data_IF_837848564463
#
_entry.id   IF_837848564463
#
_cell.length_a   1.000
_cell.length_b   1.000
_cell.length_c   1.000
_cell.angle_alpha   90.00
_cell.angle_beta   90.00
_cell.angle_gamma   90.00
#
_symmetry.space_group_name_H-M   'P 1'
#
loop_
_entity.id
_entity.type
_entity.pdbx_description
1 polymer ?
#
# COMPACT_ATOMS: atom_id res chain seq x y z
N UNK A 1 -12.44 29.55 -33.94
CA UNK A 1 -11.82 29.01 -33.25
C UNK A 1 -12.40 27.70 -32.36
N UNK A 2 -11.93 26.51 -32.82
CA UNK A 2 -12.34 24.89 -32.56
C UNK A 2 -12.40 25.22 -30.65
N UNK A 3 -13.86 24.94 -30.05
CA UNK A 3 -13.92 25.45 -28.42
C UNK A 3 -13.53 23.80 -28.23
N UNK A 4 -12.62 22.99 -27.60
CA UNK A 4 -12.34 22.02 -26.62
C UNK A 4 -13.73 21.66 -26.13
N UNK A 5 -14.37 22.37 -25.51
CA UNK A 5 -14.72 22.16 -23.98
C UNK A 5 -16.16 21.86 -24.85
N UNK A 6 -16.59 22.76 -25.89
CA UNK A 6 -18.22 22.16 -26.90
C UNK A 6 -17.70 20.78 -27.55
N UNK A 7 -16.84 20.50 -27.74
CA UNK A 7 -16.67 19.39 -28.46
C UNK A 7 -16.59 18.35 -27.76
N UNK A 8 -16.09 18.22 -26.31
CA UNK A 8 -16.16 17.63 -25.26
C UNK A 8 -17.37 17.63 -24.65
N UNK A 9 -17.75 18.07 -24.89
CA UNK A 9 -19.62 18.41 -24.40
C UNK A 9 -20.27 17.85 -25.23
N UNK A 10 -20.15 17.90 -26.62
CA UNK A 10 -21.39 17.03 -27.27
C UNK A 10 -21.19 15.73 -27.69
N UNK A 11 -19.45 15.60 -27.32
CA UNK A 11 -18.98 13.79 -27.10
C UNK A 11 -19.76 13.12 -26.06
N UNK A 12 -19.82 14.13 -24.82
CA UNK A 12 -20.28 13.58 -23.39
C UNK A 12 -21.70 13.05 -23.98
N UNK A 13 -22.64 14.30 -24.24
CA UNK A 13 -23.86 14.20 -24.45
C UNK A 13 -24.24 13.12 -25.82
N UNK A 14 -23.72 13.10 -26.60
CA UNK A 14 -24.13 11.57 -27.16
C UNK A 14 -23.18 10.32 -26.55
N UNK A 15 -22.32 10.40 -25.79
CA UNK A 15 -22.54 9.00 -25.21
C UNK A 15 -23.20 8.81 -24.18
N UNK A 16 -23.78 9.95 -23.53
CA UNK A 16 -24.78 9.33 -22.42
C UNK A 16 -26.24 8.89 -23.48
N UNK A 17 -26.53 9.64 -24.59
CA UNK A 17 -27.78 8.68 -25.29
C UNK A 17 -27.69 7.15 -25.71
N UNK A 18 -26.15 6.89 -26.05
CA UNK A 18 -25.19 5.86 -26.71
C UNK A 18 -25.37 4.99 -25.30
N UNK A 19 -24.97 5.08 -24.10
CA UNK A 19 -25.10 4.53 -22.57
C UNK A 19 -26.34 3.90 -22.40
N UNK A 20 -26.99 4.87 -22.51
CA UNK A 20 -28.45 4.82 -22.17
C UNK A 20 -29.39 3.79 -22.79
N UNK A 21 -29.15 3.75 -24.17
CA UNK A 21 -29.68 2.86 -25.16
C UNK A 21 -29.40 1.30 -24.57
N UNK A 22 -27.78 1.30 -24.83
CA UNK A 22 -27.06 0.20 -24.39
C UNK A 22 -27.86 -0.71 -23.21
N UNK A 23 -27.78 0.20 -21.96
CA UNK A 23 -28.18 -0.29 -20.53
C UNK A 23 -29.57 -1.22 -20.69
N UNK A 24 -30.51 -0.24 -21.71
CA UNK A 24 -31.84 -0.17 -22.59
C UNK A 24 -31.77 -1.68 -23.13
N UNK A 25 -30.85 -1.98 -23.98
CA UNK A 25 -30.70 -2.86 -24.81
C UNK A 25 -29.97 -4.16 -23.70
N UNK A 26 -29.31 -3.93 -22.71
CA UNK A 26 -28.25 -5.32 -22.10
C UNK A 26 -29.83 -5.54 -21.11
N UNK A 27 -30.33 -4.35 -20.63
CA UNK A 27 -31.33 -5.40 -19.42
C UNK A 27 -32.57 -6.09 -19.99
N UNK A 28 -32.95 -5.76 -21.67
CA UNK A 28 -33.87 -6.61 -22.28
C UNK A 28 -33.14 -8.11 -23.16
N UNK A 29 -31.85 -8.06 -22.62
CA UNK A 29 -31.21 -9.39 -23.54
C UNK A 29 -31.04 -10.33 -22.38
N UNK A 30 -31.85 -11.53 -22.18
CA UNK A 30 -31.16 -13.03 -21.39
C UNK A 30 -30.44 -13.68 -22.12
N UNK A 31 -29.49 -13.38 -23.06
CA UNK A 31 -28.21 -13.91 -23.12
C UNK A 31 -27.07 -12.54 -22.43
N UNK A 32 -27.41 -11.92 -22.31
CA UNK A 32 -25.92 -11.50 -21.62
C UNK A 32 -25.94 -12.13 -20.60
N UNK A 33 -26.39 -12.71 -19.63
CA UNK A 33 -25.92 -13.66 -18.40
C UNK A 33 -25.50 -14.86 -18.78
N UNK A 34 -25.96 -15.19 -20.28
CA UNK A 34 -25.06 -16.40 -20.61
C UNK A 34 -23.47 -16.43 -21.23
N UNK A 35 -23.36 -15.06 -22.07
CA UNK A 35 -21.98 -14.79 -22.99
C UNK A 35 -21.51 -14.09 -21.72
N UNK A 36 -21.69 -13.26 -20.72
CA UNK A 36 -21.14 -12.26 -19.96
C UNK A 36 -19.63 -12.63 -19.20
N UNK A 37 -19.89 -14.16 -18.86
CA UNK A 37 -18.46 -14.38 -18.44
C UNK A 37 -17.24 -14.75 -19.50
N UNK A 38 -17.48 -14.81 -21.06
CA UNK A 38 -16.75 -14.95 -21.93
C UNK A 38 -16.05 -13.68 -22.36
N UNK A 39 -17.07 -12.87 -22.81
CA UNK A 39 -17.00 -11.47 -22.70
C UNK A 39 -16.37 -10.57 -22.30
N UNK A 40 -16.26 -10.96 -20.66
CA UNK A 40 -15.25 -10.26 -19.74
C UNK A 40 -13.97 -10.70 -19.71
N UNK A 41 -13.38 -11.53 -19.99
CA UNK A 41 -12.28 -12.59 -19.97
C UNK A 41 -11.74 -11.71 -21.09
N UNK A 42 -12.38 -11.38 -22.23
CA UNK A 42 -11.84 -11.19 -23.59
C UNK A 42 -12.18 -9.41 -23.67
N UNK A 43 -12.85 -9.14 -22.76
CA UNK A 43 -12.39 -7.32 -22.44
C UNK A 43 -11.33 -7.22 -21.58
N UNK A 44 -10.91 -8.23 -20.54
CA UNK A 44 -10.03 -7.78 -19.70
C UNK A 44 -8.78 -8.07 -20.30
N UNK A 45 -8.97 -8.83 -21.42
CA UNK A 45 -7.31 -9.28 -22.03
C UNK A 45 -7.49 -8.27 -22.58
N UNK A 46 -8.35 -7.32 -23.74
CA UNK A 46 -7.90 -6.51 -24.74
C UNK A 46 -7.90 -5.26 -23.97
N UNK A 47 -8.37 -5.11 -22.53
CA UNK A 47 -7.70 -4.08 -21.56
C UNK A 47 -6.58 -4.35 -20.82
N UNK A 48 -5.84 -5.09 -20.93
CA UNK A 48 -4.14 -5.57 -20.73
C UNK A 48 -3.45 -4.99 -21.80
N UNK A 49 -3.55 -5.73 -23.27
CA UNK A 49 -2.80 -5.35 -24.38
C UNK A 49 -3.39 -3.60 -24.44
N UNK A 50 -4.45 -3.34 -24.27
CA UNK A 50 -4.58 -1.57 -24.64
C UNK A 50 -3.60 -1.06 -23.58
N UNK A 51 -3.84 -1.11 -22.14
CA UNK A 51 -2.95 -0.79 -21.44
C UNK A 51 -0.99 -1.12 -21.46
N UNK A 52 -0.30 -2.09 -21.95
CA UNK A 52 0.54 -2.02 -22.13
C UNK A 52 0.85 -1.64 -23.62
N UNK A 53 0.16 -1.50 -24.75
CA UNK A 53 0.88 -0.63 -25.73
C UNK A 53 0.08 0.63 -25.44
N UNK A 54 -0.28 1.17 -24.33
CA UNK A 54 -0.24 2.64 -24.24
C UNK A 54 1.43 2.75 -23.30
N UNK A 55 1.43 2.16 -22.77
CA UNK A 55 2.76 1.94 -21.94
C UNK A 55 3.47 2.08 -22.22
N UNK A 56 4.28 1.73 -23.15
CA UNK A 56 4.72 1.59 -24.75
C UNK A 56 5.07 2.62 -25.35
N UNK A 57 3.99 3.33 -25.52
CA UNK A 57 3.62 5.15 -26.05
C UNK A 57 4.05 5.49 -25.26
N UNK A 58 3.49 5.58 -24.20
CA UNK A 58 3.85 6.96 -23.01
C UNK A 58 5.75 6.68 -23.12
N UNK A 59 6.20 5.18 -23.00
CA UNK A 59 7.51 4.91 -23.05
C UNK A 59 8.39 5.80 -23.73
N UNK A 60 8.00 5.81 -25.63
CA UNK A 60 8.34 6.16 -26.47
C UNK A 60 8.33 7.57 -26.20
N UNK A 61 7.52 8.52 -25.48
CA UNK A 61 7.50 9.64 -25.61
C UNK A 61 7.86 10.34 -24.47
N UNK A 62 8.83 9.38 -23.55
CA UNK A 62 9.58 9.70 -22.46
C UNK A 62 8.93 10.16 -21.21
N UNK A 63 7.23 9.77 -21.40
CA UNK A 63 6.89 10.29 -20.19
C UNK A 63 6.43 8.84 -19.53
N UNK A 64 6.76 8.91 -18.01
CA UNK A 64 6.90 8.05 -16.92
C UNK A 64 5.22 7.08 -16.89
N UNK A 65 4.88 6.20 -17.06
CA UNK A 65 3.38 5.58 -17.00
C UNK A 65 3.54 5.46 -15.68
N UNK A 66 1.79 5.26 -15.35
CA UNK A 66 1.61 4.94 -14.31
C UNK A 66 2.29 3.84 -12.98
N UNK A 67 2.20 2.89 -14.04
CA UNK A 67 2.90 1.71 -13.43
C UNK A 67 4.06 2.17 -12.92
N UNK A 68 5.07 2.57 -13.92
CA UNK A 68 6.59 2.87 -13.38
C UNK A 68 6.95 3.53 -11.95
N UNK A 69 5.95 4.62 -11.57
CA UNK A 69 5.34 5.69 -10.64
C UNK A 69 5.43 4.28 -9.10
N UNK A 70 4.20 3.49 -9.54
CA UNK A 70 4.06 2.71 -8.61
C UNK A 70 5.32 1.68 -7.82
N UNK A 71 5.68 1.03 -9.19
CA UNK A 71 6.81 -0.01 -8.65
C UNK A 71 8.04 0.94 -8.56
N UNK A 72 8.42 2.23 -8.41
CA UNK A 72 9.48 3.29 -8.02
C UNK A 72 8.84 3.53 -6.68
N UNK A 73 7.34 3.57 -6.36
CA UNK A 73 6.91 3.87 -5.12
C UNK A 73 7.20 2.54 -3.85
N UNK A 74 7.18 1.42 -4.36
CA UNK A 74 7.51 0.35 -3.61
C UNK A 74 8.97 -0.40 -3.70
N UNK A 75 9.52 0.61 -4.12
CA UNK A 75 11.47 0.01 -4.11
C UNK A 75 11.56 1.50 -3.20
N UNK A 76 10.95 2.44 -3.11
CA UNK A 76 11.41 3.75 -2.60
C UNK A 76 10.89 2.91 -0.88
N UNK A 77 9.96 2.74 -0.48
CA UNK A 77 9.91 1.87 0.57
C UNK A 77 10.51 0.75 1.30
N UNK A 78 10.25 -0.21 0.31
CA UNK A 78 11.95 -1.09 0.69
C UNK A 78 12.75 -0.75 0.78
N UNK A 79 13.37 0.45 0.47
CA UNK A 79 14.75 1.05 0.61
C UNK A 79 14.31 1.82 2.02
N UNK A 80 13.59 2.27 1.96
CA UNK A 80 13.42 3.06 3.72
C UNK A 80 13.07 2.00 4.43
N UNK A 81 12.71 1.18 5.00
CA UNK A 81 12.29 -0.18 5.81
C UNK A 81 14.40 -0.40 5.84
N UNK A 82 14.99 -0.78 4.65
CA UNK A 82 16.46 -1.17 4.64
C UNK A 82 17.26 0.03 5.42
N UNK A 83 16.67 0.93 5.45
CA UNK A 83 17.26 2.33 5.93
C UNK A 83 17.34 2.11 7.23
N UNK A 84 16.30 2.28 7.61
CA UNK A 84 15.31 1.89 9.34
C UNK A 84 16.33 0.91 9.87
N UNK A 85 16.29 -0.17 8.98
CA UNK A 85 16.94 -1.50 9.61
C UNK A 85 18.41 -1.53 10.27
N UNK A 86 18.77 -0.98 9.22
CA UNK A 86 20.27 -0.06 9.59
C UNK A 86 20.54 0.63 10.61
N UNK A 87 20.03 1.72 10.16
CA UNK A 87 19.61 3.15 11.69
C UNK A 87 19.84 2.04 12.99
N UNK A 88 18.45 0.77 13.16
CA UNK A 88 18.47 0.74 14.44
C UNK A 88 19.97 -0.17 15.06
N UNK A 89 20.31 -1.05 13.82
CA UNK A 89 21.48 -1.63 14.23
C UNK A 89 22.75 -1.24 14.42
N UNK A 90 23.26 0.04 13.78
CA UNK A 90 24.27 1.21 13.96
C UNK A 90 23.90 1.68 15.51
N UNK A 91 22.68 1.82 16.06
CA UNK A 91 22.30 2.21 17.39
C UNK A 91 23.05 1.60 18.31
N UNK A 92 22.01 0.30 17.80
CA UNK A 92 22.64 -1.38 18.71
C UNK A 92 23.95 -1.47 19.14
N UNK A 93 25.16 -1.25 17.99
CA UNK A 93 26.42 -1.12 17.42
C UNK A 93 27.19 -0.44 18.78
N UNK A 94 26.69 1.15 18.37
CA UNK A 94 26.91 2.26 19.24
C UNK A 94 26.60 1.71 20.75
N UNK A 95 25.83 1.04 21.42
CA UNK A 95 25.43 1.05 22.21
C UNK A 95 26.34 -0.05 23.13
N UNK A 96 26.75 -0.81 22.29
CA UNK A 96 27.49 -1.94 22.84
C UNK A 96 29.02 -1.56 22.80
N UNK A 97 29.18 -0.71 22.12
CA UNK A 97 31.00 0.16 22.11
C UNK A 97 30.82 1.11 23.49
N UNK A 98 29.74 1.55 23.70
CA UNK A 98 29.97 2.40 24.66
C UNK A 98 29.91 1.18 26.28
N UNK A 99 29.26 0.60 25.96
CA UNK A 99 29.31 -0.66 27.62
C UNK A 99 30.59 -1.31 26.88
N UNK A 100 31.76 -1.24 26.29
CA UNK A 100 32.69 -1.93 26.25
C UNK A 100 33.76 -0.68 26.59
N UNK A 101 33.37 0.45 26.31
CA UNK A 101 34.42 1.50 26.53
C UNK A 101 34.29 2.44 27.74
N UNK A 102 33.41 1.91 28.10
CA UNK A 102 32.74 1.90 29.93
C UNK A 102 33.56 0.72 30.79
N UNK A 103 34.62 0.71 30.67
CA UNK A 103 35.34 -0.02 31.83
C UNK A 103 35.46 -0.03 33.11
N UNK A 104 34.81 0.35 33.93
CA UNK A 104 34.99 -0.02 35.12
C UNK A 104 34.20 -1.75 36.04
N UNK A 105 35.16 -2.19 36.53
CA UNK A 105 34.52 -3.54 37.21
C UNK A 105 33.47 -3.52 38.12
N UNK A 106 32.28 -3.62 38.00
CA UNK A 106 31.17 -3.98 38.84
C UNK A 106 31.59 -5.42 39.92
N UNK A 107 32.89 -5.26 40.51
CA UNK A 107 33.01 -6.01 41.29
C UNK A 107 32.15 -5.80 42.57
N UNK A 108 31.27 -6.71 42.81
CA UNK A 108 30.00 -7.31 44.63
C UNK A 108 30.35 -6.19 44.74
N UNK A 109 28.72 -5.75 45.10
CA UNK A 109 28.18 -5.78 46.23
C UNK A 109 26.27 -6.00 46.66
N UNK A 110 25.71 -6.73 46.93
CA UNK A 110 24.72 -6.45 47.56
C UNK A 110 23.77 -7.37 46.40
N UNK A 111 23.67 -8.55 46.91
CA UNK A 111 22.51 -9.55 47.59
C UNK A 111 21.18 -8.27 47.62
N UNK A 112 20.14 -8.64 47.19
CA UNK A 112 18.72 -8.03 47.15
C UNK A 112 17.57 -9.19 46.29
N UNK A 113 17.96 -10.22 46.37
CA UNK A 113 16.58 -11.11 46.34
C UNK A 113 15.79 -10.11 45.66
N UNK A 114 14.97 -11.05 44.57
CA UNK A 114 13.33 -10.21 44.42
C UNK A 114 12.44 -10.87 45.10
N UNK A 115 12.57 -10.40 46.15
CA UNK A 115 11.59 -10.68 47.19
C UNK A 115 10.01 -10.26 46.60
N UNK A 116 9.63 -11.39 46.41
CA UNK A 116 7.90 -10.85 45.73
C UNK A 116 7.38 -10.57 46.71
N UNK A 117 6.19 -9.31 46.53
CA UNK A 117 5.51 -9.26 47.46
C UNK A 117 4.17 -9.70 47.54
N UNK A 118 3.92 -11.02 49.00
CA UNK A 118 3.20 -11.40 48.78
C UNK A 118 2.06 -11.27 49.87
N UNK A 119 0.90 -10.92 49.49
CA UNK A 119 -0.13 -10.40 49.96
C UNK A 119 -0.58 -11.36 51.21
N UNK A 120 -0.26 -10.84 52.25
CA UNK A 120 -1.30 -11.85 53.45
C UNK A 120 -1.46 -10.11 54.28
N UNK A 121 -3.41 -9.72 53.90
CA UNK A 121 -3.02 -8.98 54.71
C UNK A 121 -4.11 -9.77 56.04
N UNK A 122 -3.82 -9.34 57.72
CA UNK A 122 -4.57 -9.71 58.64
C UNK A 122 -5.67 -8.70 58.92
N UNK A 123 -6.45 -9.07 59.90
CA UNK A 123 -8.21 -8.31 60.02
C UNK A 123 -7.68 -6.83 61.06
N UNK A 124 -8.96 -6.60 60.89
CA UNK A 124 -8.79 -5.05 61.34
C UNK A 124 -9.37 -5.64 62.62
N UNK A 125 -8.90 -4.63 63.76
CA UNK A 125 -9.38 -4.96 65.13
C UNK A 125 -10.71 -4.10 65.29
N UNK A 126 -11.77 -4.07 65.46
CA UNK A 126 -12.88 -3.56 66.13
C UNK A 126 -13.29 -3.77 67.73
N UNK A 127 -12.93 -2.60 68.28
CA UNK A 127 -13.43 -2.63 69.56
C UNK A 127 -13.03 -3.79 71.07
#
# INVERSE_FOLDING_TARGET
>A
MIDPLRMWREWFVKSEKTWSDALTDIMGDDRFSKGMGRYMQEALHTHRMFSESMAQYLANLNIPSRADILDLGDRLGQIEDALASIQIELRAQRARLASLGSGAPAAADGDSERKPSRTKRPPPRDA
#
